data_IF_528646810652
#
_entry.id   IF_528646810652
#
_cell.length_a   1.000
_cell.length_b   1.000
_cell.length_c   1.000
_cell.angle_alpha   90.00
_cell.angle_beta   90.00
_cell.angle_gamma   90.00
#
_symmetry.space_group_name_H-M   'P 1'
#
loop_
_entity.id
_entity.type
_entity.pdbx_description
1 polymer ?
#
# COMPACT_ATOMS: atom_id res chain seq x y z
N UNK A 1 -24.13 -18.15 -10.18
CA UNK A 1 -22.86 -18.53 -10.87
C UNK A 1 -22.15 -17.43 -11.86
N UNK A 2 -22.95 -16.71 -12.41
CA UNK A 2 -22.40 -15.62 -13.12
C UNK A 2 -21.72 -14.21 -12.50
N UNK A 3 -22.32 -14.21 -11.38
CA UNK A 3 -22.19 -12.92 -10.45
C UNK A 3 -20.79 -13.19 -9.71
N UNK A 4 -20.56 -14.45 -8.92
CA UNK A 4 -19.06 -14.44 -8.63
C UNK A 4 -17.97 -14.64 -9.79
N UNK A 5 -18.57 -14.93 -10.86
CA UNK A 5 -17.10 -14.97 -12.00
C UNK A 5 -16.89 -13.58 -12.30
N UNK A 6 -18.06 -12.47 -12.55
CA UNK A 6 -17.84 -11.08 -12.42
C UNK A 6 -16.73 -10.57 -11.28
N UNK A 7 -17.04 -11.03 -10.06
CA UNK A 7 -16.68 -10.65 -8.65
C UNK A 7 -14.95 -10.61 -9.28
N UNK A 8 -14.99 -11.83 -9.70
CA UNK A 8 -13.29 -12.93 -9.43
C UNK A 8 -12.60 -11.94 -10.59
N UNK A 9 -12.83 -12.30 -11.83
CA UNK A 9 -12.30 -11.00 -12.88
C UNK A 9 -11.96 -9.91 -12.51
N UNK A 10 -13.05 -8.93 -11.46
CA UNK A 10 -12.67 -7.35 -10.99
C UNK A 10 -11.48 -7.93 -9.97
N UNK A 11 -11.11 -8.69 -9.32
CA UNK A 11 -10.15 -8.58 -8.47
C UNK A 11 -8.90 -9.34 -8.90
N UNK A 12 -8.86 -9.82 -10.37
CA UNK A 12 -8.14 -10.72 -10.86
C UNK A 12 -7.24 -9.15 -11.23
N UNK A 13 -8.34 -8.42 -12.07
CA UNK A 13 -7.77 -7.06 -12.81
C UNK A 13 -7.37 -5.83 -12.23
N UNK A 14 -7.78 -5.23 -10.66
CA UNK A 14 -7.00 -4.80 -9.95
C UNK A 14 -5.91 -4.95 -9.23
N UNK A 15 -5.71 -6.80 -9.08
CA UNK A 15 -4.41 -7.70 -8.79
C UNK A 15 -3.18 -7.20 -9.81
N UNK A 16 -3.50 -7.50 -10.69
CA UNK A 16 -2.51 -7.16 -11.76
C UNK A 16 -2.47 -5.88 -12.31
N UNK A 17 -3.38 -4.70 -12.57
CA UNK A 17 -2.96 -3.45 -12.38
C UNK A 17 -2.32 -2.83 -11.37
N UNK A 18 -2.02 -2.83 -10.24
CA UNK A 18 -1.77 -2.67 -8.99
C UNK A 18 -0.23 -3.17 -8.92
N UNK A 19 0.33 -4.53 -9.33
CA UNK A 19 1.21 -5.29 -9.39
C UNK A 19 2.17 -4.83 -10.78
N UNK A 20 1.46 -4.61 -12.08
CA UNK A 20 2.32 -3.53 -12.84
C UNK A 20 2.71 -2.35 -12.20
N UNK A 21 1.92 -1.82 -11.89
CA UNK A 21 2.07 -0.17 -11.39
C UNK A 21 3.28 -0.49 -10.47
N UNK A 22 3.40 -0.56 -9.08
CA UNK A 22 4.79 -1.43 -8.50
C UNK A 22 5.49 -1.64 -9.06
N UNK A 23 5.51 -2.81 -9.96
CA UNK A 23 7.07 -3.28 -10.71
C UNK A 23 7.28 -2.15 -11.19
N UNK A 24 6.41 -1.07 -11.97
CA UNK A 24 7.26 0.18 -12.63
C UNK A 24 8.68 0.36 -12.01
N UNK A 25 8.54 0.58 -10.00
CA UNK A 25 9.61 1.21 -9.54
C UNK A 25 10.97 0.06 -9.65
N UNK A 26 10.90 -0.93 -10.35
CA UNK A 26 12.32 -1.31 -10.43
C UNK A 26 12.54 -1.11 -11.70
N UNK A 27 11.66 -0.72 -13.00
CA UNK A 27 12.23 -0.19 -14.38
C UNK A 27 12.52 0.88 -14.07
N UNK A 28 11.78 1.91 -13.45
CA UNK A 28 12.75 3.25 -12.95
C UNK A 28 13.65 3.22 -12.57
N UNK A 29 14.12 2.31 -11.37
CA UNK A 29 15.55 2.23 -11.08
C UNK A 29 16.08 1.26 -11.53
N UNK A 30 15.99 0.41 -12.41
CA UNK A 30 16.85 0.05 -13.58
C UNK A 30 17.59 0.79 -14.20
N UNK A 31 16.95 1.61 -15.18
CA UNK A 31 16.91 2.77 -15.96
C UNK A 31 18.05 3.83 -15.34
N UNK A 32 17.59 4.07 -13.97
CA UNK A 32 18.21 5.16 -13.40
C UNK A 32 20.02 4.61 -13.20
N UNK A 33 20.38 3.41 -12.62
CA UNK A 33 21.30 2.95 -12.41
C UNK A 33 22.12 3.17 -14.26
N UNK A 34 21.60 3.40 -15.15
CA UNK A 34 22.41 3.25 -16.50
C UNK A 34 23.00 4.70 -16.65
N UNK A 35 22.22 6.03 -15.59
CA UNK A 35 22.58 7.54 -16.24
C UNK A 35 23.72 8.20 -15.07
N UNK A 36 24.01 7.57 -14.19
CA UNK A 36 24.84 9.08 -12.92
C UNK A 36 25.00 7.94 -11.32
N UNK A 37 26.35 8.40 -11.31
CA UNK A 37 27.38 7.58 -10.40
C UNK A 37 26.89 8.40 -8.54
N UNK A 38 25.44 8.75 -8.86
CA UNK A 38 24.77 8.66 -7.25
C UNK A 38 24.42 7.82 -6.76
N UNK A 39 25.19 7.44 -5.72
CA UNK A 39 24.67 6.48 -4.73
C UNK A 39 23.61 6.84 -4.15
N UNK A 40 21.95 5.93 -4.24
CA UNK A 40 21.10 6.27 -3.49
C UNK A 40 21.49 6.76 -1.80
N UNK A 41 20.40 7.79 -1.38
CA UNK A 41 20.83 7.96 0.13
C UNK A 41 20.19 6.61 0.65
N UNK A 42 21.24 6.35 1.95
CA UNK A 42 20.90 5.36 2.91
C UNK A 42 19.06 5.30 3.53
N UNK A 43 18.67 4.21 3.77
CA UNK A 43 17.43 3.55 4.02
C UNK A 43 17.65 4.01 5.84
N UNK A 44 17.22 4.55 6.43
CA UNK A 44 17.78 5.03 8.01
C UNK A 44 17.28 3.23 8.51
N UNK A 45 16.37 2.61 8.68
CA UNK A 45 16.01 1.43 8.95
C UNK A 45 16.33 0.43 8.43
N UNK A 46 17.43 0.01 7.81
CA UNK A 46 18.19 -1.19 6.94
C UNK A 46 19.85 -1.05 6.48
N UNK A 47 20.39 0.15 7.32
CA UNK A 47 21.97 0.39 6.99
C UNK A 47 22.42 -0.78 7.94
N UNK A 48 21.78 -1.80 8.69
CA UNK A 48 22.59 -2.57 9.19
C UNK A 48 22.45 -4.01 8.48
N UNK A 49 22.07 -3.98 7.18
CA UNK A 49 21.66 -5.05 6.44
C UNK A 49 22.92 -4.84 5.44
N UNK A 50 23.83 -6.24 4.82
CA UNK A 50 24.99 -6.20 4.03
C UNK A 50 23.81 -5.39 2.52
N UNK A 51 23.97 -5.01 1.93
CA UNK A 51 23.58 -4.72 0.36
C UNK A 51 22.20 -4.43 0.21
N UNK A 52 22.02 -3.97 1.04
CA UNK A 52 20.99 -2.53 1.14
C UNK A 52 20.52 -1.82 0.24
N UNK A 53 21.00 -1.28 -0.49
CA UNK A 53 21.44 -0.97 -1.61
C UNK A 53 20.49 -1.20 -3.08
N UNK A 54 20.77 -2.50 -3.02
CA UNK A 54 20.40 -3.75 -3.89
C UNK A 54 19.32 -3.84 -3.54
N UNK A 55 18.79 -4.04 -2.15
CA UNK A 55 17.55 -4.79 -2.02
C UNK A 55 16.49 -2.92 -1.89
N UNK A 56 17.18 -2.26 -2.36
CA UNK A 56 15.83 -0.66 -1.97
C UNK A 56 14.96 -0.89 -2.66
N UNK A 57 15.50 -0.75 -4.43
CA UNK A 57 14.13 -0.61 -5.53
C UNK A 57 13.20 -1.93 -4.82
N UNK A 58 13.60 -3.33 -4.35
CA UNK A 58 12.55 -4.14 -4.27
C UNK A 58 11.76 -3.83 -2.97
N UNK A 59 12.33 -3.27 -1.99
CA UNK A 59 11.67 -2.37 -0.78
C UNK A 59 10.47 -2.05 -1.17
N UNK A 60 11.42 -1.05 -1.85
CA UNK A 60 9.70 0.30 -2.71
C UNK A 60 8.95 -0.21 -3.03
N UNK A 61 9.22 -1.30 -3.72
CA UNK A 61 8.29 -1.85 -4.73
C UNK A 61 7.11 -2.95 -3.55
N UNK A 62 8.07 -3.10 -2.57
CA UNK A 62 7.10 -4.20 -1.77
C UNK A 62 5.93 -3.69 -0.60
N UNK A 63 6.87 -2.19 -0.55
CA UNK A 63 6.22 -1.15 0.45
C UNK A 63 4.75 -0.65 -0.70
N UNK A 64 5.03 -0.32 -1.71
CA UNK A 64 3.91 0.25 -2.98
C UNK A 64 2.59 -0.86 -3.10
N UNK A 65 3.24 -2.21 -3.05
CA UNK A 65 2.70 -3.41 -3.08
C UNK A 65 1.95 -3.45 -1.63
N UNK A 66 2.21 -3.43 -0.92
CA UNK A 66 1.41 -3.78 0.53
C UNK A 66 0.32 -2.37 0.99
N UNK A 67 0.85 -1.06 0.65
CA UNK A 67 0.07 0.05 0.25
C UNK A 67 -1.44 -0.25 -0.18
N UNK A 68 -1.25 -0.15 -1.77
CA UNK A 68 -1.99 -0.31 -2.73
C UNK A 68 -2.90 -1.80 -2.83
N UNK A 69 -2.51 -3.21 -2.07
CA UNK A 69 -3.30 -4.34 -1.88
C UNK A 69 -3.79 -3.69 -0.70
N UNK A 70 -3.42 -3.31 0.64
CA UNK A 70 -4.52 -2.68 1.46
C UNK A 70 -5.14 -1.53 1.21
N UNK A 71 -4.81 -0.62 0.20
CA UNK A 71 -6.39 0.18 -0.08
C UNK A 71 -7.86 -0.31 -1.28
N UNK A 72 -7.16 -1.39 -1.95
CA UNK A 72 -8.29 -2.10 -2.79
C UNK A 72 -8.81 -2.88 -1.46
N UNK A 73 -8.49 -4.01 -0.84
CA UNK A 73 -8.99 -4.52 0.51
C UNK A 73 -10.30 -3.54 1.26
N UNK A 74 -9.83 -2.20 1.32
CA UNK A 74 -10.37 -0.87 2.22
C UNK A 74 -11.23 -0.56 1.26
N UNK A 75 -11.09 -0.03 0.42
CA UNK A 75 -12.27 1.01 -0.76
C UNK A 75 -13.55 -0.06 -1.21
N UNK A 76 -12.85 -1.70 -1.28
CA UNK A 76 -13.90 -2.82 -1.77
C UNK A 76 -14.56 -3.04 -0.55
N UNK A 77 -14.37 -3.07 0.90
CA UNK A 77 -14.93 -3.14 1.94
C UNK A 77 -15.82 -2.03 2.40
N UNK A 78 -15.61 -0.91 1.67
CA UNK A 78 -16.20 -0.18 1.95
C UNK A 78 -17.59 0.89 1.43
N UNK A 79 -17.34 -0.01 -0.25
CA UNK A 79 -17.78 0.18 -0.85
C UNK A 79 -18.80 -1.22 -2.22
N UNK A 80 -18.47 -2.08 -1.93
CA UNK A 80 -18.88 -3.18 -2.81
C UNK A 80 -19.31 -4.72 -1.53
N UNK A 81 -18.25 -4.86 -0.59
CA UNK A 81 -18.53 -5.55 0.64
C UNK A 81 -18.90 -4.91 1.20
N UNK A 82 -19.76 -4.43 1.02
CA UNK A 82 -20.43 -3.28 2.82
C UNK A 82 -21.51 -4.39 3.73
N UNK A 83 -21.08 -4.29 4.94
CA UNK A 83 -21.40 -5.33 6.06
C UNK A 83 -21.06 -6.70 6.15
N UNK A 84 -20.12 -7.06 5.01
CA UNK A 84 -19.37 -8.10 5.38
C UNK A 84 -18.50 -8.22 5.82
N UNK A 85 -18.53 -9.12 7.14
CA UNK A 85 -17.40 -8.76 8.47
C UNK A 85 -16.47 -9.70 7.89
N UNK A 86 -16.15 -10.80 7.50
CA UNK A 86 -15.28 -11.53 6.56
C UNK A 86 -14.11 -10.46 6.27
N UNK A 87 -14.72 -10.19 5.32
CA UNK A 87 -14.43 -8.51 4.58
C UNK A 87 -13.70 -7.29 5.20
N UNK A 88 -14.21 -7.36 5.83
CA UNK A 88 -14.18 -6.70 7.24
C UNK A 88 -12.55 -6.75 7.87
N UNK A 89 -13.05 -8.05 8.50
CA UNK A 89 -11.96 -8.34 9.48
C UNK A 89 -10.36 -9.04 8.68
N UNK A 90 -10.72 -9.13 7.32
CA UNK A 90 -9.47 -9.43 6.38
C UNK A 90 -9.09 -8.13 5.79
N UNK A 91 -9.48 -7.06 5.88
CA UNK A 91 -9.32 -5.68 5.38
C UNK A 91 -8.46 -5.12 6.72
N UNK A 92 -8.64 -5.08 7.93
CA UNK A 92 -8.37 -4.87 9.09
C UNK A 92 -6.95 -5.29 9.57
N UNK A 93 -7.20 -6.74 9.58
CA UNK A 93 -5.86 -7.87 9.79
C UNK A 93 -4.82 -7.51 8.75
N UNK A 94 -4.76 -7.19 7.47
CA UNK A 94 -3.95 -7.24 6.72
C UNK A 94 -3.52 -5.58 6.76
N UNK A 95 -3.76 -4.48 7.27
CA UNK A 95 -3.23 -3.42 7.64
C UNK A 95 -2.61 -3.55 8.93
N UNK A 96 -3.01 -4.13 9.69
CA UNK A 96 -2.48 -4.48 10.88
C UNK A 96 -0.94 -5.37 10.98
N UNK A 97 -1.58 -6.22 10.27
CA UNK A 97 0.16 -7.00 9.49
C UNK A 97 1.24 -6.60 9.16
N UNK A 98 0.90 -5.46 7.96
CA UNK A 98 1.95 -4.56 7.20
C UNK A 98 2.37 -3.11 8.06
N UNK A 99 1.92 -3.33 9.54
CA UNK A 99 2.20 -1.89 10.44
C UNK A 99 3.69 -2.29 10.66
N UNK A 100 4.11 -3.42 11.14
CA UNK A 100 5.25 -3.85 11.45
C UNK A 100 6.71 -3.86 10.56
N UNK A 101 6.19 -4.36 9.14
CA UNK A 101 7.46 -4.12 8.52
C UNK A 101 7.67 -3.19 7.47
N UNK A 102 6.61 -2.24 7.82
CA UNK A 102 6.91 -1.05 7.70
C UNK A 102 7.48 0.19 8.88
N UNK A 103 7.12 -0.12 9.67
CA UNK A 103 7.92 0.60 10.92
C UNK A 103 9.06 0.05 11.10
N UNK A 104 10.03 -1.50 10.83
CA UNK A 104 10.96 -1.26 10.80
C UNK A 104 11.83 -0.84 9.49
N UNK A 105 11.09 -0.56 8.30
CA UNK A 105 12.10 0.21 7.20
C UNK A 105 12.40 1.21 7.60
N UNK A 106 10.76 2.17 8.14
CA UNK A 106 11.05 3.75 8.86
C UNK A 106 10.12 4.27 9.54
N UNK A 107 10.25 4.38 10.95
CA UNK A 107 9.24 4.92 11.50
C UNK A 107 8.17 6.03 11.39
N UNK A 108 8.15 6.56 10.38
CA UNK A 108 7.31 7.74 9.87
C UNK A 108 6.45 6.78 8.82
N UNK A 109 6.89 5.78 8.17
CA UNK A 109 5.93 4.96 7.23
C UNK A 109 5.24 3.82 8.36
N UNK A 110 6.04 3.22 9.51
CA UNK A 110 4.93 2.69 10.58
C UNK A 110 3.92 3.64 10.78
N UNK A 111 3.75 4.61 11.18
CA UNK A 111 3.06 5.85 11.72
C UNK A 111 1.91 6.19 10.72
N UNK A 112 2.25 5.63 9.61
CA UNK A 112 1.34 6.10 8.21
C UNK A 112 0.57 4.55 8.42
N UNK A 113 1.30 3.88 7.92
CA UNK A 113 0.38 2.69 8.29
C UNK A 113 0.09 1.94 9.49
N UNK A 114 0.17 2.35 10.82
CA UNK A 114 -0.65 2.56 11.76
C UNK A 114 -1.93 3.33 11.67
N UNK A 115 -1.86 4.39 10.99
CA UNK A 115 -3.00 5.67 10.29
C UNK A 115 -4.14 4.60 9.23
N UNK A 116 -3.39 3.93 8.77
CA UNK A 116 -4.21 3.52 8.06
C UNK A 116 -5.25 2.29 8.42
N UNK A 117 -4.12 1.23 9.23
CA UNK A 117 -4.64 0.25 10.29
C UNK A 117 -6.00 0.82 10.77
N UNK A 118 -5.87 1.74 11.41
CA UNK A 118 -6.94 2.51 12.51
C UNK A 118 -8.42 2.72 11.37
N UNK A 119 -7.69 3.59 10.25
CA UNK A 119 -9.25 4.04 9.55
C UNK A 119 -9.44 3.10 8.60
N UNK A 120 -9.08 1.87 8.82
CA UNK A 120 -9.53 0.50 8.11
C UNK A 120 -10.32 -0.09 9.17
N UNK A 121 -10.48 0.23 10.43
CA UNK A 121 -10.67 -0.78 11.58
C UNK A 121 -12.13 0.32 12.17
N UNK A 122 -12.10 1.73 11.80
CA UNK A 122 -12.96 2.82 12.75
C UNK A 122 -13.79 3.17 11.84
N UNK A 123 -13.37 3.36 10.06
CA UNK A 123 -14.24 4.30 9.43
C UNK A 123 -15.77 2.86 8.95
N UNK A 124 -15.46 1.70 8.41
CA UNK A 124 -16.58 1.11 8.62
C UNK A 124 -17.77 1.40 9.17
N UNK A 125 -17.26 1.14 10.90
CA UNK A 125 -18.10 0.76 11.68
C UNK A 125 -18.79 2.31 11.86
N UNK A 126 -18.42 3.34 11.83
CA UNK A 126 -19.23 4.83 12.25
C UNK A 126 -19.10 5.75 11.22
N UNK A 127 -18.72 5.51 9.86
CA UNK A 127 -19.29 6.11 9.15
C UNK A 127 -19.55 5.53 7.78
N UNK A 128 -20.76 4.27 8.19
CA UNK A 128 -20.93 3.57 7.07
C UNK A 128 -21.84 4.32 5.83
N UNK A 129 -22.20 5.82 5.75
CA UNK A 129 -22.39 6.09 4.87
C UNK A 129 -21.70 6.89 3.91
N UNK A 130 -20.29 7.14 4.29
CA UNK A 130 -19.75 7.90 3.58
C UNK A 130 -19.69 7.61 2.37
N UNK A 131 -19.50 8.88 1.10
CA UNK A 131 -19.38 8.57 -0.11
C UNK A 131 -17.94 8.19 -0.90
N UNK A 132 -18.62 7.33 -1.99
CA UNK A 132 -17.26 6.93 -2.51
C UNK A 132 -16.06 7.98 -2.89
N UNK A 133 -16.49 9.34 -3.11
CA UNK A 133 -15.44 10.52 -3.07
C UNK A 133 -14.68 11.30 -1.99
N UNK A 134 -15.47 10.70 -0.94
CA UNK A 134 -14.47 11.10 0.35
C UNK A 134 -13.94 10.06 0.70
N UNK A 135 -14.02 8.39 0.03
CA UNK A 135 -13.13 7.74 0.63
C UNK A 135 -11.54 7.71 -0.50
N UNK A 136 -12.07 8.27 -1.77
CA UNK A 136 -10.99 8.86 -3.06
C UNK A 136 -10.16 9.80 -2.39
N UNK A 137 -10.64 11.14 -1.97
CA UNK A 137 -10.05 12.03 -1.58
C UNK A 137 -9.15 11.70 -0.04
N UNK A 138 -9.33 10.72 0.71
CA UNK A 138 -9.04 10.29 1.86
C UNK A 138 -7.44 9.40 1.01
N UNK A 139 -7.70 8.73 0.04
CA UNK A 139 -6.57 7.60 -0.66
C UNK A 139 -5.78 8.61 -1.29
N UNK A 140 -6.49 9.77 -2.07
CA UNK A 140 -5.04 10.16 -2.47
C UNK A 140 -4.05 11.16 -1.72
N UNK A 141 -4.74 11.72 -0.38
CA UNK A 141 -3.96 12.47 0.69
C UNK A 141 -2.98 10.97 1.26
N UNK A 142 -3.51 9.46 1.45
CA UNK A 142 -2.50 8.98 2.02
C UNK A 142 -1.73 8.89 1.01
N UNK A 143 -1.76 8.67 -0.54
CA UNK A 143 -1.17 8.24 -1.90
C UNK A 143 0.22 9.14 -1.64
N UNK A 144 -0.27 10.56 -1.43
CA UNK A 144 0.42 11.46 -1.38
C UNK A 144 1.64 11.71 -0.34
N UNK A 145 1.19 11.10 0.91
CA UNK A 145 1.46 11.27 2.08
C UNK A 145 3.18 10.25 2.05
N UNK A 146 2.52 8.88 1.59
CA UNK A 146 3.33 7.85 1.10
C UNK A 146 4.65 8.41 0.00
N UNK A 147 4.05 8.97 -0.73
CA UNK A 147 5.38 9.47 -1.98
C UNK A 147 5.99 10.49 -1.31
N UNK A 148 5.63 10.64 -0.38
CA UNK A 148 6.51 11.96 -0.14
C UNK A 148 7.49 11.88 1.13
N UNK A 149 6.90 10.44 2.02
CA UNK A 149 7.80 10.14 2.81
C UNK A 149 9.18 8.80 1.87
N UNK A 150 8.75 8.42 1.42
CA UNK A 150 9.00 7.60 0.33
C UNK A 150 10.10 8.27 -0.38
N UNK A 151 10.29 9.52 -0.84
CA UNK A 151 11.06 10.71 -1.55
C UNK A 151 12.19 11.42 -0.07
N UNK A 152 11.72 11.17 1.15
CA UNK A 152 12.38 11.73 2.42
C UNK A 152 13.31 11.15 2.91
N UNK A 153 13.20 10.14 2.36
CA UNK A 153 13.63 8.47 3.18
C UNK A 153 14.81 8.37 2.18
#
# INVERSE_FOLDING_TARGET
MVLLARADRSLLNDAVTVLAACLMTLVVAAAGTHGGTRSPPDLPGLTWLPGADRARPWLLTALLLAYFAGTVLYVKTMIRDRGDGRRYALSVAYHVVVCLPAAVVNPWLGLLFVALALRSAVVPKWWPGITPAAIGAGEIAASITLGALLLLT
#
